data_IF_117474120057
#
_entry.id   IF_117474120057
#
_cell.length_a   1.000
_cell.length_b   1.000
_cell.length_c   1.000
_cell.angle_alpha   90.00
_cell.angle_beta   90.00
_cell.angle_gamma   90.00
#
_symmetry.space_group_name_H-M   'P 1'
#
loop_
_entity.id
_entity.type
_entity.pdbx_description
1 polymer ?
#
# COMPACT_ATOMS: atom_id res chain seq x y z
N UNK A 1 9.05 65.12 -18.04
CA UNK A 1 10.73 64.41 -17.46
C UNK A 1 9.79 63.01 -16.70
N UNK A 2 10.48 61.82 -17.27
CA UNK A 2 9.76 60.52 -16.83
C UNK A 2 9.09 60.05 -17.16
N UNK A 3 8.19 59.46 -18.38
CA UNK A 3 7.89 58.02 -18.53
C UNK A 3 7.59 57.04 -17.70
N UNK A 4 6.17 56.44 -18.08
CA UNK A 4 6.22 54.82 -17.78
C UNK A 4 6.30 54.03 -19.09
N UNK A 5 7.52 53.44 -18.96
CA UNK A 5 7.48 52.08 -20.08
C UNK A 5 6.73 50.80 -19.39
N UNK A 6 5.82 50.59 -19.89
CA UNK A 6 5.76 48.91 -20.04
C UNK A 6 5.15 47.90 -18.61
N UNK A 7 4.09 47.54 -19.31
CA UNK A 7 3.81 46.21 -19.16
C UNK A 7 3.05 45.75 -20.14
N UNK A 8 2.80 45.19 -21.71
CA UNK A 8 1.76 45.28 -22.36
C UNK A 8 1.42 43.21 -22.23
N UNK A 9 0.83 42.50 -20.98
CA UNK A 9 0.65 41.55 -20.84
C UNK A 9 -0.63 41.24 -20.58
N UNK A 10 -1.41 42.16 -20.39
CA UNK A 10 -2.78 42.20 -20.22
C UNK A 10 -3.96 41.49 -21.07
N UNK A 11 -3.04 42.21 -21.96
CA UNK A 11 -4.52 42.15 -23.39
C UNK A 11 -4.11 40.92 -24.13
N UNK A 12 -3.10 40.02 -24.40
CA UNK A 12 -2.79 38.62 -25.01
C UNK A 12 -3.52 38.00 -24.09
N UNK A 13 -4.53 37.84 -23.69
CA UNK A 13 -5.11 36.70 -22.67
C UNK A 13 -6.44 36.32 -23.51
N UNK A 14 -6.89 37.57 -23.90
CA UNK A 14 -8.61 37.77 -24.17
C UNK A 14 -8.64 37.44 -25.94
N UNK A 15 -7.27 37.07 -26.99
CA UNK A 15 -7.74 36.59 -27.84
C UNK A 15 -7.58 35.26 -28.52
N UNK A 16 -7.75 34.49 -27.11
CA UNK A 16 -7.76 32.96 -27.66
C UNK A 16 -8.62 32.37 -27.75
N UNK A 17 -9.86 32.59 -27.07
CA UNK A 17 -11.39 31.94 -27.21
C UNK A 17 -12.11 31.79 -28.28
N UNK A 18 -11.79 32.95 -29.38
CA UNK A 18 -13.20 33.12 -30.70
C UNK A 18 -12.73 32.66 -31.67
N UNK A 19 -11.98 32.00 -32.09
CA UNK A 19 -12.14 31.03 -33.47
C UNK A 19 -10.89 29.42 -33.53
N UNK A 20 -11.77 28.78 -33.46
CA UNK A 20 -10.87 27.30 -33.60
C UNK A 20 -12.24 26.44 -33.50
N UNK A 21 -12.37 25.84 -34.65
CA UNK A 21 -13.66 24.92 -35.44
C UNK A 21 -12.89 23.34 -34.34
N UNK A 22 -13.73 23.09 -33.84
CA UNK A 22 -13.78 21.72 -32.88
C UNK A 22 -13.21 20.32 -33.17
N UNK A 23 -12.41 20.33 -34.71
CA UNK A 23 -12.23 18.61 -35.32
C UNK A 23 -11.13 18.84 -36.00
N UNK A 24 -10.43 19.11 -35.34
CA UNK A 24 -8.40 18.63 -35.42
C UNK A 24 -7.76 19.03 -34.49
N UNK A 25 -7.64 18.37 -33.35
CA UNK A 25 -6.62 18.07 -32.51
C UNK A 25 -6.54 16.87 -31.93
N UNK A 26 -5.40 15.66 -31.85
CA UNK A 26 -5.14 14.44 -30.97
C UNK A 26 -6.24 14.24 -29.38
N UNK A 27 -5.97 13.43 -29.33
CA UNK A 27 -6.82 13.16 -27.96
C UNK A 27 -6.07 12.70 -26.71
N UNK A 28 -4.35 12.68 -26.97
CA UNK A 28 -3.60 12.07 -26.21
C UNK A 28 -3.38 12.91 -24.87
N UNK A 29 -3.87 14.19 -24.66
CA UNK A 29 -3.20 15.16 -23.85
C UNK A 29 -4.35 15.74 -23.06
N UNK A 30 -5.60 15.91 -23.03
CA UNK A 30 -6.39 15.70 -21.89
C UNK A 30 -7.00 14.86 -20.88
N UNK A 31 -6.44 13.83 -21.22
CA UNK A 31 -6.73 12.49 -20.05
C UNK A 31 -5.84 12.58 -18.58
N UNK A 32 -4.42 13.22 -18.97
CA UNK A 32 -3.43 12.91 -18.15
C UNK A 32 -3.88 13.89 -16.12
N UNK A 33 -4.69 15.35 -16.79
CA UNK A 33 -4.90 16.24 -15.72
C UNK A 33 -6.31 15.77 -14.92
N UNK A 34 -7.16 14.69 -15.70
CA UNK A 34 -8.42 14.78 -15.08
C UNK A 34 -8.07 13.47 -14.05
N UNK A 35 -7.31 12.37 -14.36
CA UNK A 35 -7.23 11.24 -13.33
C UNK A 35 -6.37 10.80 -12.18
N UNK A 36 -5.39 12.44 -12.46
CA UNK A 36 -4.37 12.24 -10.88
C UNK A 36 -5.48 13.55 -10.07
N UNK A 37 -6.07 14.44 -10.30
CA UNK A 37 -7.24 14.64 -9.72
C UNK A 37 -9.04 13.97 -9.25
N UNK A 38 -8.68 12.66 -9.66
CA UNK A 38 -9.99 12.30 -9.46
C UNK A 38 -9.68 10.64 -8.64
N UNK A 39 -8.39 10.33 -8.60
CA UNK A 39 -7.36 10.00 -7.15
C UNK A 39 -7.53 10.50 -6.11
N UNK A 40 -7.20 11.82 -6.19
CA UNK A 40 -7.21 13.31 -4.89
C UNK A 40 -8.23 13.12 -4.61
N UNK A 41 -9.33 13.36 -5.35
CA UNK A 41 -10.87 13.87 -4.49
C UNK A 41 -11.17 12.04 -3.90
N UNK A 42 -11.16 10.96 -4.25
CA UNK A 42 -12.06 10.35 -3.89
C UNK A 42 -11.17 10.06 -2.49
N UNK A 43 -10.13 10.41 -1.76
CA UNK A 43 -9.39 10.16 -0.27
C UNK A 43 -9.81 11.80 0.59
N UNK A 44 -10.19 12.53 -0.18
CA UNK A 44 -11.15 13.93 0.48
C UNK A 44 -12.82 13.21 1.49
N UNK A 45 -13.28 12.34 0.72
CA UNK A 45 -14.58 12.20 0.99
C UNK A 45 -15.14 11.30 2.31
N UNK A 46 -13.75 10.68 2.51
CA UNK A 46 -14.16 10.16 3.97
C UNK A 46 -14.07 10.83 5.17
N UNK A 47 -13.38 12.16 5.60
CA UNK A 47 -13.18 13.43 6.00
C UNK A 47 -14.23 14.18 7.02
N UNK A 48 -15.39 13.59 6.40
CA UNK A 48 -16.84 14.31 7.13
C UNK A 48 -18.10 13.45 7.31
N UNK A 49 -17.60 12.19 7.72
CA UNK A 49 -18.67 11.32 8.17
C UNK A 49 -18.45 11.15 9.59
N UNK A 50 -18.62 12.37 10.29
CA UNK A 50 -19.00 11.81 12.25
C UNK A 50 -19.64 10.84 12.63
N UNK A 51 -18.92 9.40 12.26
CA UNK A 51 -18.80 8.35 13.04
C UNK A 51 -18.20 7.28 13.41
N UNK A 52 -17.75 7.50 14.69
CA UNK A 52 -16.82 6.49 15.51
C UNK A 52 -16.22 5.09 14.48
N UNK A 53 -15.62 5.25 13.25
CA UNK A 53 -14.91 4.09 12.58
C UNK A 53 -13.56 3.56 13.63
N UNK A 54 -13.23 2.43 13.42
CA UNK A 54 -12.32 1.46 13.73
C UNK A 54 -11.46 1.42 12.75
N UNK A 55 -10.47 2.75 12.46
CA UNK A 55 -9.30 2.33 11.34
C UNK A 55 -8.62 1.23 11.57
N UNK A 56 -9.19 0.31 10.88
CA UNK A 56 -8.03 -0.81 10.49
C UNK A 56 -7.52 -0.54 9.17
N UNK A 57 -6.64 -0.15 9.08
CA UNK A 57 -5.59 -0.27 8.09
C UNK A 57 -5.21 -1.28 7.11
N UNK A 58 -6.50 -1.10 5.87
CA UNK A 58 -5.84 -2.51 5.15
C UNK A 58 -5.58 -1.95 3.86
N UNK A 59 -5.04 -2.88 3.74
CA UNK A 59 -3.11 -3.24 2.65
C UNK A 59 -3.93 -3.84 1.88
N UNK A 60 -3.82 -3.42 0.01
CA UNK A 60 -4.01 -3.89 -0.72
C UNK A 60 -2.64 -4.78 -1.24
N UNK A 61 -2.79 -5.95 -1.17
CA UNK A 61 -1.62 -6.89 -2.12
C UNK A 61 -2.04 -6.89 -3.73
N UNK A 62 -0.99 -6.36 -4.31
CA UNK A 62 -0.82 -7.00 -5.77
C UNK A 62 -0.85 -8.35 -5.83
N UNK A 63 -1.92 -9.42 -6.39
CA UNK A 63 -1.76 -10.76 -6.92
C UNK A 63 -0.92 -11.23 -7.75
N UNK A 64 0.44 -11.85 -7.85
CA UNK A 64 1.14 -12.61 -8.76
C UNK A 64 0.24 -13.83 -9.31
N UNK A 65 -0.43 -13.19 -10.64
CA UNK A 65 -0.68 -14.35 -11.64
C UNK A 65 0.09 -15.59 -12.48
N UNK A 66 0.66 -16.59 -11.54
CA UNK A 66 2.09 -17.18 -12.69
C UNK A 66 0.82 -17.68 -13.60
N UNK A 67 1.09 -17.03 -14.88
CA UNK A 67 0.31 -17.71 -16.30
C UNK A 67 1.74 -18.84 -16.89
N UNK A 68 1.55 -19.93 -16.12
CA UNK A 68 2.42 -21.33 -17.60
C UNK A 68 1.39 -22.39 -17.57
N UNK A 69 1.00 -22.26 -18.59
CA UNK A 69 0.57 -23.66 -19.18
C UNK A 69 1.56 -24.64 -19.64
N UNK A 70 1.55 -25.37 -18.74
CA UNK A 70 2.35 -27.30 -19.14
C UNK A 70 1.04 -28.37 -18.22
N UNK A 71 0.60 -29.09 -19.49
CA UNK A 71 0.20 -30.71 -18.88
C UNK A 71 0.88 -31.46 -18.12
N UNK A 72 0.87 -31.83 -17.06
CA UNK A 72 1.56 -32.65 -16.18
C UNK A 72 1.53 -33.19 -14.94
N UNK A 73 0.88 -34.19 -14.75
CA UNK A 73 1.35 -34.64 -13.13
C UNK A 73 0.93 -33.99 -12.33
N UNK A 74 -0.44 -34.20 -11.36
CA UNK A 74 -0.75 -34.10 -10.12
C UNK A 74 0.49 -34.83 -9.07
N UNK A 75 1.17 -34.34 -8.51
CA UNK A 75 2.13 -34.67 -7.30
C UNK A 75 0.83 -34.86 -6.11
N UNK A 76 0.41 -35.89 -5.25
CA UNK A 76 -0.19 -35.53 -3.99
C UNK A 76 1.12 -34.91 -3.23
N UNK A 77 0.71 -33.80 -2.66
CA UNK A 77 1.47 -33.08 -1.65
C UNK A 77 0.79 -34.29 -0.64
N UNK A 78 2.14 -34.94 0.29
CA UNK A 78 1.61 -35.72 1.48
C UNK A 78 1.57 -34.78 2.62
N UNK A 79 0.60 -34.72 3.13
CA UNK A 79 0.06 -34.59 4.38
C UNK A 79 1.25 -34.57 5.33
N UNK A 80 2.45 -33.96 6.03
CA UNK A 80 2.83 -34.32 7.12
C UNK A 80 2.03 -34.65 8.42
N UNK A 81 1.79 -35.78 8.89
CA UNK A 81 1.59 -36.35 9.98
C UNK A 81 2.13 -36.04 11.01
N UNK A 82 1.97 -35.35 11.65
CA UNK A 82 2.79 -35.89 13.46
C UNK A 82 4.28 -35.45 13.93
N UNK A 83 3.66 -33.67 14.68
CA UNK A 83 4.33 -33.28 15.17
C UNK A 83 3.76 -32.33 16.16
N UNK A 84 4.30 -32.95 17.53
CA UNK A 84 3.90 -32.15 18.28
C UNK A 84 4.75 -30.72 18.48
N UNK A 85 4.13 -29.86 18.75
CA UNK A 85 4.70 -28.27 19.32
C UNK A 85 5.66 -27.58 18.30
N UNK A 86 4.75 -26.87 17.69
CA UNK A 86 5.44 -25.73 16.90
C UNK A 86 4.87 -24.24 17.22
N UNK A 87 5.10 -23.86 18.81
CA UNK A 87 4.62 -22.65 18.83
C UNK A 87 5.90 -21.81 18.62
N UNK A 88 6.55 -21.89 17.99
CA UNK A 88 7.96 -21.27 17.90
C UNK A 88 8.57 -20.73 16.96
N UNK A 89 8.14 -20.79 15.87
CA UNK A 89 8.59 -19.74 14.50
C UNK A 89 7.22 -19.07 14.10
N UNK A 90 6.72 -18.25 14.89
CA UNK A 90 5.25 -17.34 13.71
C UNK A 90 6.98 -16.11 13.23
N UNK A 91 6.16 -16.28 11.85
CA UNK A 91 7.42 -15.74 10.89
C UNK A 91 7.39 -14.04 10.96
N UNK A 92 8.36 -13.83 11.22
CA UNK A 92 9.22 -12.03 11.56
C UNK A 92 9.08 -11.43 10.45
N UNK A 93 8.04 -9.96 10.15
CA UNK A 93 7.51 -9.07 9.80
C UNK A 93 8.53 -7.82 10.24
N UNK A 94 8.23 -7.02 8.85
CA UNK A 94 9.14 -5.12 9.33
C UNK A 94 7.88 -4.48 8.73
N UNK A 95 7.78 -3.13 9.16
CA UNK A 95 7.00 -2.25 9.19
C UNK A 95 8.09 -1.17 8.57
N UNK A 96 7.68 -0.69 7.79
CA UNK A 96 8.66 0.67 7.26
C UNK A 96 8.22 1.09 7.18
N UNK A 97 9.02 2.85 7.58
CA UNK A 97 8.41 3.84 6.82
C UNK A 97 8.72 4.18 5.36
N UNK A 98 7.62 4.63 4.26
CA UNK A 98 8.19 4.92 3.08
C UNK A 98 8.70 6.44 2.62
N UNK A 99 9.71 6.03 1.79
CA UNK A 99 10.27 7.36 2.00
C UNK A 99 10.44 7.93 0.22
N UNK A 100 10.06 7.18 -0.60
CA UNK A 100 10.27 7.81 -1.92
C UNK A 100 9.34 6.76 -2.73
N UNK A 101 8.16 6.81 -3.55
CA UNK A 101 7.41 5.84 -4.37
C UNK A 101 7.99 6.14 -5.87
N UNK A 102 7.87 5.74 -6.94
CA UNK A 102 8.38 6.29 -8.27
C UNK A 102 7.64 5.07 -9.33
N UNK A 103 6.36 5.70 -10.35
CA UNK A 103 6.16 4.61 -11.01
C UNK A 103 6.92 3.68 -12.44
N UNK A 104 8.02 2.96 -11.60
CA UNK A 104 8.61 1.97 -12.67
C UNK A 104 9.41 1.11 -11.70
N UNK A 105 9.52 0.15 -12.21
CA UNK A 105 10.56 -1.30 -11.14
C UNK A 105 11.74 -0.65 -10.28
N UNK A 106 11.96 -1.13 -9.58
CA UNK A 106 13.34 -1.02 -8.88
C UNK A 106 14.23 -0.93 -9.75
N UNK A 107 15.30 -0.28 -9.74
CA UNK A 107 16.39 -0.79 -10.50
C UNK A 107 17.03 -2.32 -10.20
N UNK A 108 17.78 -2.89 -11.06
CA UNK A 108 18.49 -3.88 -10.43
C UNK A 108 19.42 -3.95 -9.34
N UNK A 109 19.49 -4.78 -8.26
CA UNK A 109 20.80 -4.03 -7.00
C UNK A 109 19.99 -3.62 -6.40
N UNK A 110 19.30 -2.22 -6.35
CA UNK A 110 19.19 -1.50 -5.80
C UNK A 110 18.05 -1.78 -3.69
N UNK A 111 18.00 -1.15 -2.97
CA UNK A 111 17.58 -1.29 -1.86
C UNK A 111 16.11 -1.24 -1.98
N UNK A 112 15.62 -0.70 -2.63
CA UNK A 112 14.21 -0.55 -3.05
C UNK A 112 13.62 -1.64 -3.11
N UNK A 113 12.07 -1.59 -3.23
CA UNK A 113 10.61 -2.82 -3.13
C UNK A 113 10.10 -2.64 -4.09
N UNK A 114 10.16 -3.40 -5.74
CA UNK A 114 9.09 -3.28 -6.50
C UNK A 114 7.88 -4.05 -6.42
N UNK A 115 7.22 -3.12 -6.50
CA UNK A 115 5.25 -3.76 -6.34
C UNK A 115 5.15 -3.96 -7.81
N UNK A 116 5.02 -5.40 -8.16
CA UNK A 116 4.36 -5.51 -9.30
C UNK A 116 3.20 -4.65 -10.45
N UNK A 117 3.20 -4.70 -11.07
CA UNK A 117 2.27 -4.30 -12.21
C UNK A 117 1.11 -5.08 -12.04
N UNK A 118 -0.34 -4.04 -12.10
CA UNK A 118 -1.44 -5.09 -11.84
C UNK A 118 -2.27 -4.91 -13.20
N UNK A 119 -3.23 -5.46 -13.34
CA UNK A 119 -4.12 -4.90 -14.88
C UNK A 119 -4.44 -3.59 -14.65
N UNK A 120 -4.33 -2.77 -13.46
CA UNK A 120 -4.93 -1.51 -13.08
C UNK A 120 -3.66 -0.68 -12.83
N UNK A 121 -2.78 -0.73 -12.96
CA UNK A 121 -1.17 -0.07 -12.03
C UNK A 121 -0.24 -0.43 -12.70
N UNK A 122 0.84 0.75 -12.83
CA UNK A 122 2.18 0.28 -13.11
C UNK A 122 2.75 -0.26 -12.33
N UNK A 123 3.87 -0.89 -12.60
CA UNK A 123 4.72 -1.30 -11.80
C UNK A 123 5.72 0.01 -10.58
N UNK A 124 5.71 -0.18 -9.39
CA UNK A 124 6.19 1.00 -8.71
C UNK A 124 7.29 0.45 -7.57
N UNK A 125 8.01 1.53 -7.48
CA UNK A 125 9.56 1.00 -6.65
C UNK A 125 9.26 1.91 -5.36
N UNK A 126 9.69 1.20 -4.65
CA UNK A 126 9.06 1.98 -3.01
C UNK A 126 10.08 1.75 -2.61
N UNK A 127 11.10 2.61 -2.12
CA UNK A 127 11.96 3.05 -1.04
C UNK A 127 11.51 3.23 0.55
N UNK A 128 12.01 2.76 1.40
CA UNK A 128 11.69 2.83 2.85
C UNK A 128 13.02 2.91 3.53
N UNK A 129 12.28 3.75 4.72
CA UNK A 129 13.97 3.97 5.97
C UNK A 129 13.80 2.79 7.22
N UNK A 130 14.95 1.93 6.66
CA UNK A 130 14.94 0.50 7.47
C UNK A 130 15.15 0.93 8.91
N UNK A 131 16.53 2.16 8.99
CA UNK A 131 16.85 2.74 10.24
C UNK A 131 15.47 3.50 11.21
N UNK A 132 14.76 3.79 10.65
CA UNK A 132 13.67 4.21 11.44
C UNK A 132 12.63 3.11 11.56
N UNK A 133 12.51 2.58 11.06
CA UNK A 133 11.25 1.08 11.04
C UNK A 133 11.42 0.04 12.16
N UNK A 134 10.25 -0.37 11.99
CA UNK A 134 10.41 -1.70 13.14
C UNK A 134 10.77 -2.82 12.37
N UNK A 135 11.65 -3.60 12.68
CA UNK A 135 12.13 -4.21 11.94
C UNK A 135 12.33 -6.17 13.08
N UNK A 136 12.01 -7.61 12.18
CA UNK A 136 12.08 -8.73 13.48
C UNK A 136 10.75 -8.83 14.08
N UNK A 137 9.71 -7.60 13.92
CA UNK A 137 8.44 -8.17 14.51
C UNK A 137 7.45 -9.43 14.47
N UNK A 138 7.04 -10.18 15.26
CA UNK A 138 6.67 -11.11 15.83
C UNK A 138 4.57 -10.95 16.21
N UNK A 139 3.42 -11.21 15.58
CA UNK A 139 2.40 -11.48 15.81
C UNK A 139 2.23 -12.20 17.33
N UNK A 140 1.24 -11.87 18.14
CA UNK A 140 1.22 -12.51 19.31
C UNK A 140 0.07 -13.83 18.85
N UNK A 141 -0.71 -12.85 18.25
CA UNK A 141 -2.06 -14.12 17.40
C UNK A 141 -1.96 -13.55 15.99
N UNK A 142 -2.53 -14.21 14.67
CA UNK A 142 -3.01 -14.16 13.58
C UNK A 142 -4.26 -15.02 13.23
N UNK A 143 -5.15 -14.09 12.55
CA UNK A 143 -6.45 -14.23 12.22
C UNK A 143 -6.94 -14.71 10.85
N UNK A 144 -7.31 -15.03 10.28
CA UNK A 144 -7.99 -15.06 8.76
C UNK A 144 -9.15 -14.36 8.98
N UNK A 145 -9.73 -13.41 8.57
CA UNK A 145 -11.14 -12.80 8.52
C UNK A 145 -11.64 -12.68 6.73
N UNK A 146 -13.10 -12.80 6.55
CA UNK A 146 -13.54 -12.29 5.26
C UNK A 146 -14.27 -11.23 6.16
N UNK A 147 -14.11 -9.90 5.14
CA UNK A 147 -14.45 -8.81 5.30
C UNK A 147 -15.43 -8.40 4.53
N UNK A 148 -16.57 -7.07 4.22
CA UNK A 148 -16.58 -6.92 2.73
C UNK A 148 -15.82 -6.74 1.70
N UNK A 149 -14.28 -6.51 1.74
CA UNK A 149 -13.33 -6.16 1.23
C UNK A 149 -13.22 -7.38 0.71
N UNK A 150 -12.79 -8.38 1.03
CA UNK A 150 -12.33 -10.06 0.83
C UNK A 150 -12.06 -10.64 1.63
N UNK A 151 -10.57 -11.37 1.51
CA UNK A 151 -10.20 -12.21 2.58
C UNK A 151 -8.99 -11.45 3.28
N UNK A 152 -9.09 -11.10 4.60
CA UNK A 152 -8.11 -10.47 5.24
C UNK A 152 -7.34 -11.36 6.29
N UNK A 153 -5.59 -10.72 7.03
CA UNK A 153 -5.21 -11.09 8.08
C UNK A 153 -4.99 -10.46 9.38
N UNK A 154 -5.89 -10.54 10.13
CA UNK A 154 -5.52 -9.69 11.23
C UNK A 154 -4.56 -10.53 12.12
N UNK A 155 -3.90 -9.12 12.54
CA UNK A 155 -2.47 -9.46 13.42
C UNK A 155 -2.71 -8.84 14.52
N UNK A 156 -1.97 -9.50 16.02
CA UNK A 156 -2.35 -8.93 17.01
C UNK A 156 -0.71 -8.55 17.75
N UNK A 157 -0.51 -7.78 17.94
CA UNK A 157 0.99 -7.81 18.41
C UNK A 157 1.48 -7.65 19.78
N UNK A 158 2.54 -7.91 20.37
CA UNK A 158 2.90 -7.84 22.13
C UNK A 158 2.39 -6.68 22.36
N UNK A 159 2.16 -6.70 23.52
CA UNK A 159 2.30 -4.98 24.65
C UNK A 159 3.43 -4.12 24.21
N UNK A 160 4.90 -5.02 24.14
CA UNK A 160 5.55 -3.90 23.86
C UNK A 160 5.79 -3.83 22.09
N UNK A 161 5.33 -4.28 21.19
CA UNK A 161 5.41 -3.90 19.68
C UNK A 161 4.42 -2.94 19.46
N UNK A 162 3.23 -2.69 20.08
CA UNK A 162 2.23 -1.91 20.14
C UNK A 162 2.39 -0.73 20.28
N UNK A 163 3.35 -0.82 21.46
CA UNK A 163 3.58 0.90 22.23
C UNK A 163 4.48 1.52 20.75
N UNK A 164 5.61 0.61 20.35
CA UNK A 164 6.92 1.03 19.45
C UNK A 164 5.66 1.23 17.91
N UNK A 165 4.93 0.27 17.50
CA UNK A 165 3.46 0.57 16.60
C UNK A 165 2.78 1.91 16.99
N UNK A 166 2.46 2.22 17.56
CA UNK A 166 1.19 3.65 18.28
C UNK A 166 2.61 4.64 17.88
N UNK A 167 3.50 4.86 18.32
CA UNK A 167 5.03 5.87 18.32
C UNK A 167 5.01 6.30 16.75
N UNK A 168 5.29 4.78 15.98
CA UNK A 168 5.92 4.92 14.77
C UNK A 168 4.62 5.90 14.06
N UNK A 169 3.50 5.73 13.86
CA UNK A 169 2.29 5.50 13.53
C UNK A 169 1.62 6.79 13.97
N UNK A 170 2.28 7.10 14.96
CA UNK A 170 2.10 8.59 15.35
C UNK A 170 2.89 9.81 14.87
N UNK A 171 4.52 9.55 14.76
CA UNK A 171 5.08 10.23 13.75
C UNK A 171 4.94 10.34 12.03
N UNK A 172 4.36 9.22 11.39
CA UNK A 172 3.97 9.19 10.20
C UNK A 172 2.32 10.17 9.68
N UNK A 173 1.45 9.89 10.92
CA UNK A 173 0.36 10.40 10.59
C UNK A 173 1.11 11.88 10.32
N UNK A 174 1.46 12.78 10.70
CA UNK A 174 1.76 13.90 10.39
C UNK A 174 2.50 14.50 9.63
N UNK A 175 2.89 13.19 8.66
CA UNK A 175 3.70 13.78 7.29
C UNK A 175 3.38 13.58 6.66
N UNK A 176 3.37 14.42 5.00
CA UNK A 176 2.89 14.17 3.71
C UNK A 176 3.46 13.25 2.92
N UNK A 177 2.17 12.53 2.29
CA UNK A 177 2.07 11.30 0.79
C UNK A 177 4.04 11.79 0.34
N UNK A 178 4.37 10.63 0.09
CA UNK A 178 4.25 9.22 0.64
C UNK A 178 4.94 9.15 1.92
N UNK A 179 5.15 10.03 2.53
CA UNK A 179 6.23 9.82 4.34
C UNK A 179 5.03 9.38 5.06
N UNK A 180 4.18 9.26 4.73
CA UNK A 180 2.56 8.97 5.61
C UNK A 180 2.48 7.81 5.45
N UNK A 181 3.28 6.65 4.68
CA UNK A 181 3.00 5.31 4.59
C UNK A 181 3.84 4.78 4.97
N UNK A 182 3.21 3.85 4.94
CA UNK A 182 4.06 2.52 5.92
C UNK A 182 4.31 0.89 5.15
N UNK A 183 5.48 0.74 4.53
CA UNK A 183 5.37 -0.52 3.72
C UNK A 183 5.41 -1.68 5.03
N UNK A 184 4.67 -2.78 4.61
CA UNK A 184 4.87 -4.28 5.05
C UNK A 184 5.63 -5.50 4.34
N UNK A 185 6.57 -5.87 4.99
CA UNK A 185 7.31 -6.70 4.76
C UNK A 185 7.89 -7.94 5.13
N UNK A 186 7.22 -8.96 4.63
CA UNK A 186 7.46 -10.81 5.17
C UNK A 186 8.12 -11.33 4.57
N UNK A 187 9.02 -12.26 5.15
CA UNK A 187 10.24 -13.10 4.43
C UNK A 187 10.69 -12.30 3.27
N UNK A 188 11.00 -10.82 3.59
CA UNK A 188 11.66 -10.18 2.56
C UNK A 188 11.02 -9.47 1.35
N UNK A 189 9.89 -10.00 1.72
CA UNK A 189 8.81 -9.44 0.26
C UNK A 189 8.06 -8.58 0.79
N UNK A 190 8.04 -7.15 0.07
CA UNK A 190 7.12 -6.44 0.22
C UNK A 190 5.49 -6.48 -0.01
N UNK A 191 4.83 -6.73 0.97
CA UNK A 191 3.30 -7.36 0.81
C UNK A 191 2.10 -6.20 0.01
N UNK A 192 2.68 -4.81 0.40
CA UNK A 192 2.36 -3.98 0.82
C UNK A 192 2.69 -2.30 1.42
N UNK A 193 1.87 -0.91 0.93
CA UNK A 193 1.66 -0.11 1.56
C UNK A 193 0.54 0.81 2.08
N UNK A 194 0.68 1.01 3.43
CA UNK A 194 -1.11 1.69 4.03
C UNK A 194 -0.02 2.95 3.87
N UNK A 195 -1.89 3.80 3.85
CA UNK A 195 -1.24 4.91 4.79
C UNK A 195 -1.68 5.29 6.00
N UNK A 196 -1.26 6.14 6.50
CA UNK A 196 -0.95 5.99 8.17
C UNK A 196 -1.92 7.83 8.48
N UNK A 197 -2.28 7.55 8.77
CA UNK A 197 -4.07 9.10 8.68
C UNK A 197 -3.87 9.32 10.21
N UNK A 198 -3.65 8.34 11.34
CA UNK A 198 -3.87 8.60 12.63
C UNK A 198 -3.29 7.16 13.35
N UNK A 199 -2.66 7.52 14.55
CA UNK A 199 -1.80 6.74 15.31
C UNK A 199 -2.86 5.36 15.53
N UNK A 200 -2.26 3.98 15.53
CA UNK A 200 -2.58 2.80 15.39
C UNK A 200 -2.63 2.55 17.14
N UNK A 201 -2.81 2.91 17.62
CA UNK A 201 -2.69 2.31 19.08
C UNK A 201 -3.65 1.54 19.69
N UNK A 202 -4.31 0.35 19.08
CA UNK A 202 -4.91 -1.09 19.34
C UNK A 202 -4.16 -1.73 19.10
N UNK A 203 -2.77 -1.89 18.11
CA UNK A 203 -2.14 -3.04 18.61
C UNK A 203 -2.69 -3.83 17.58
N UNK A 204 -3.44 -3.63 16.89
CA UNK A 204 -4.30 -4.68 15.75
C UNK A 204 -4.02 -3.94 14.18
N UNK A 205 -3.55 -5.11 12.86
CA UNK A 205 -3.64 -4.60 11.95
C UNK A 205 -4.14 -5.12 11.07
N UNK A 206 -4.43 -5.02 10.00
CA UNK A 206 -5.02 -6.17 8.77
C UNK A 206 -3.68 -6.34 7.55
N UNK A 207 -3.45 -7.55 7.01
CA UNK A 207 -3.17 -7.61 5.50
C UNK A 207 -4.00 -8.03 4.75
N UNK A 208 -4.55 -7.48 3.88
CA UNK A 208 -5.43 -7.79 2.97
C UNK A 208 -4.73 -7.75 1.35
N UNK A 209 -5.79 -7.78 0.78
CA UNK A 209 -5.39 -7.76 -0.87
C UNK A 209 -6.19 -8.91 -1.72
N UNK A 210 -5.40 -9.80 -2.70
CA UNK A 210 -6.21 -10.52 -3.41
C UNK A 210 -5.93 -12.18 -2.90
N UNK A 211 -6.30 -11.89 -1.46
CA UNK A 211 -6.43 -13.04 -0.73
C UNK A 211 -7.32 -14.40 -1.06
N UNK A 212 -7.23 -15.53 -1.10
CA UNK A 212 -8.03 -16.73 -1.53
C UNK A 212 -8.15 -16.75 0.42
N UNK A 213 -9.50 -17.57 0.81
CA UNK A 213 -9.63 -18.41 2.07
C UNK A 213 -8.29 -19.13 2.48
N UNK A 214 -8.02 -20.05 1.68
CA UNK A 214 -6.54 -20.97 1.71
C UNK A 214 -5.67 -20.23 1.96
N UNK A 215 -5.29 -19.08 1.64
CA UNK A 215 -4.15 -18.17 1.32
C UNK A 215 -4.38 -17.18 2.33
N UNK A 216 -5.09 -16.74 3.18
CA UNK A 216 -5.57 -15.79 4.62
C UNK A 216 -5.28 -16.81 5.22
N UNK A 217 -6.33 -18.17 5.64
CA UNK A 217 -5.37 -18.76 6.68
C UNK A 217 -4.33 -19.65 6.73
N UNK A 218 -3.54 -20.02 5.45
CA UNK A 218 -2.21 -20.20 5.68
C UNK A 218 -1.36 -19.48 6.10
N UNK A 219 -1.61 -17.92 5.46
CA UNK A 219 -0.86 -16.69 5.63
C UNK A 219 -0.85 -16.64 7.50
N UNK A 220 -2.64 -16.62 8.10
CA UNK A 220 -2.75 -16.62 9.65
C UNK A 220 -1.56 -17.95 10.48
N UNK A 221 -1.57 -18.96 9.69
CA UNK A 221 -1.07 -19.86 10.14
C UNK A 221 0.87 -19.57 10.52
N UNK A 222 0.79 -19.40 9.69
CA UNK A 222 2.31 -18.81 9.79
C UNK A 222 3.22 -17.59 10.35
N UNK A 223 2.03 -16.80 10.94
CA UNK A 223 2.10 -15.13 11.06
C UNK A 223 2.12 -15.73 12.72
N UNK A 224 1.34 -16.57 13.18
CA UNK A 224 1.06 -16.93 14.93
C UNK A 224 0.08 -17.97 14.77
N UNK A 225 -0.57 -18.17 16.16
CA UNK A 225 -1.28 -19.31 16.49
C UNK A 225 -2.11 -18.94 15.41
N UNK A 226 -2.67 -19.40 14.58
CA UNK A 226 -3.51 -19.34 13.68
C UNK A 226 -4.98 -19.75 13.86
N UNK A 227 -5.86 -18.69 14.30
CA UNK A 227 -6.71 -18.93 15.73
C UNK A 227 -8.20 -18.70 14.69
#
# INVERSE_FOLDING_TARGET
MNDPTAHPLHDALHAHVEKGDPDAADPFLAGLADDALRVARRRQRLARSGAGVLVAAVIATAGVAVADGATMHAHPLRPSVGGTGNAEKSTRFSLLPVTSVTDHSCAPGSDGYTLNATTTSPATCVHVDRANGMTGVRAVSAKARHSAAGWEVDLTLSPTDRTRLADLTDTLATATVPRNEIAVVIDGRLQGIALIAAPLTNGHFGIAGDLTSETAHDLALRMGTGE
#
